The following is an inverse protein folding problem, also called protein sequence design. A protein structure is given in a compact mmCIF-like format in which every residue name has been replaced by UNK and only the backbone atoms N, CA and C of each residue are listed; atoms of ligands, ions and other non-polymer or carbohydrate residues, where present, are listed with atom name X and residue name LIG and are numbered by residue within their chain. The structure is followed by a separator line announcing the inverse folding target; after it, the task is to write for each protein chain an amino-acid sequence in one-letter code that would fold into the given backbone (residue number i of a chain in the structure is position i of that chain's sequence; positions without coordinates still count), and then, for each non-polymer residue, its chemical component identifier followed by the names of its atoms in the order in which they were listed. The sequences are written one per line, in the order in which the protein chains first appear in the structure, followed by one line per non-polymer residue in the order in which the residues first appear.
data_IF_731727727160
#
_entry.id   IF_731727727160
#
_cell.length_a   1.000
_cell.length_b   1.000
_cell.length_c   1.000
_cell.angle_alpha   90.00
_cell.angle_beta   90.00
_cell.angle_gamma   90.00
#
_symmetry.space_group_name_H-M   'P 1'
#
loop_
_entity.id
_entity.type
_entity.pdbx_description
1 polymer ?
#
# COMPACT_ATOMS: atom_id res chain seq x y z
N UNK A 1 -30.31 11.46 27.64
CA UNK A 1 -29.70 10.48 28.02
C UNK A 1 -28.25 10.83 27.91
N UNK A 2 -27.50 10.75 29.22
CA UNK A 2 -26.87 11.49 29.13
C UNK A 2 -25.22 10.24 29.69
N UNK A 3 -24.27 9.98 29.25
CA UNK A 3 -23.22 8.82 29.42
C UNK A 3 -22.23 9.57 30.13
N UNK A 4 -21.54 9.29 31.16
CA UNK A 4 -20.46 9.14 31.72
C UNK A 4 -19.49 8.90 31.39
N UNK A 5 -18.60 9.47 30.76
CA UNK A 5 -17.14 8.76 30.53
C UNK A 5 -16.05 8.57 32.06
N UNK A 6 -16.21 8.08 32.93
CA UNK A 6 -15.92 7.73 33.87
C UNK A 6 -15.46 6.84 34.94
N UNK A 7 -15.07 5.16 34.61
CA UNK A 7 -14.57 4.46 34.73
C UNK A 7 -13.74 3.89 33.81
N UNK A 8 -12.14 3.96 33.43
CA UNK A 8 -11.48 3.01 33.36
C UNK A 8 -10.01 3.62 33.33
N UNK A 9 -9.39 4.68 34.51
CA UNK A 9 -8.12 4.99 34.27
C UNK A 9 -7.88 4.44 35.79
N UNK A 10 -6.76 4.02 36.32
CA UNK A 10 -6.42 3.82 37.66
C UNK A 10 -5.58 2.23 37.90
N UNK A 11 -4.24 2.21 37.58
CA UNK A 11 -3.26 1.84 38.31
C UNK A 11 -2.03 1.50 37.24
N UNK A 12 -1.07 2.33 37.39
CA UNK A 12 0.00 2.46 37.14
C UNK A 12 0.79 3.23 37.86
N UNK A 13 1.20 3.27 39.09
CA UNK A 13 2.53 3.89 39.45
C UNK A 13 4.24 3.19 38.95
N UNK A 14 4.92 4.41 38.68
CA UNK A 14 6.07 3.76 38.18
C UNK A 14 7.36 3.70 39.49
N UNK A 15 8.09 2.51 38.76
CA UNK A 15 8.64 1.97 39.88
C UNK A 15 10.26 2.63 39.67
N UNK A 16 11.16 3.12 40.22
CA UNK A 16 13.03 3.69 40.01
C UNK A 16 13.59 2.86 39.03
N UNK A 17 14.81 4.07 38.85
CA UNK A 17 15.96 3.94 37.70
C UNK A 17 16.99 3.12 39.10
N UNK A 18 17.69 1.99 37.95
CA UNK A 18 19.48 1.58 38.95
C UNK A 18 19.99 1.35 37.49
N UNK A 19 21.32 2.45 37.60
CA UNK A 19 22.04 2.29 36.63
C UNK A 19 23.17 0.98 36.80
N UNK A 20 23.30 0.32 35.79
CA UNK A 20 24.81 -0.41 35.79
C UNK A 20 25.89 -0.52 34.91
N UNK A 21 26.94 0.74 35.62
CA UNK A 21 28.15 0.63 35.21
C UNK A 21 29.14 -0.56 35.64
N UNK A 22 29.50 -1.74 35.12
CA UNK A 22 30.08 -3.01 35.31
C UNK A 22 31.23 -2.34 34.37
N UNK A 23 32.37 -2.07 35.19
CA UNK A 23 33.91 -2.04 34.55
C UNK A 23 34.66 -3.53 35.35
N UNK A 24 35.25 -4.21 34.36
CA UNK A 24 36.36 -5.43 34.13
C UNK A 24 37.39 -4.65 34.60
N UNK A 25 37.93 -5.26 36.04
CA UNK A 25 39.67 -5.09 35.98
C UNK A 25 39.76 -6.62 36.65
N UNK A 26 40.96 -7.32 36.71
CA UNK A 26 41.48 -8.13 37.20
C UNK A 26 42.42 -8.10 38.52
N UNK A 27 42.86 -8.88 39.09
CA UNK A 27 43.66 -9.38 39.97
C UNK A 27 43.65 -10.04 41.29
N UNK A 28 44.22 -10.90 41.96
CA UNK A 28 44.60 -12.25 42.62
C UNK A 28 44.95 -12.24 44.03
N UNK A 29 44.80 -13.24 44.18
CA UNK A 29 45.40 -14.45 45.36
C UNK A 29 44.77 -14.92 46.69
N UNK A 30 44.93 -16.48 47.11
CA UNK A 30 45.26 -17.01 48.01
C UNK A 30 43.54 -17.08 49.46
N UNK A 31 43.51 -18.04 49.64
CA UNK A 31 43.12 -18.91 51.18
C UNK A 31 43.07 -20.28 50.67
N UNK A 32 44.24 -20.74 51.38
CA UNK A 32 45.00 -21.18 52.68
C UNK A 32 44.14 -22.46 52.72
N UNK A 33 44.90 -23.72 53.21
CA UNK A 33 44.10 -25.03 53.43
C UNK A 33 43.75 -25.50 55.41
N UNK A 34 43.01 -25.90 55.18
CA UNK A 34 42.47 -27.15 55.75
C UNK A 34 41.82 -28.26 55.62
N UNK A 35 42.20 -29.81 56.23
CA UNK A 35 42.65 -30.57 56.75
C UNK A 35 42.01 -31.06 57.17
N UNK A 36 41.06 -32.02 56.54
CA UNK A 36 40.61 -33.33 58.08
C UNK A 36 39.96 -34.45 56.92
N UNK A 37 40.13 -35.29 57.33
CA UNK A 37 40.67 -37.10 56.93
C UNK A 37 39.70 -37.56 56.49
N UNK A 38 39.75 -38.65 55.31
CA UNK A 38 38.89 -40.20 55.68
C UNK A 38 37.98 -40.03 54.83
N UNK A 39 37.52 -41.21 54.14
CA UNK A 39 38.16 -42.51 54.51
C UNK A 39 38.53 -43.08 53.10
N UNK A 40 39.44 -44.27 53.48
CA UNK A 40 40.07 -45.14 51.87
C UNK A 40 38.95 -45.45 51.08
N UNK A 41 38.90 -45.32 49.78
CA UNK A 41 37.48 -46.25 48.57
C UNK A 41 39.07 -47.60 48.57
N UNK A 42 38.54 -48.64 48.57
CA UNK A 42 38.99 -49.88 48.00
C UNK A 42 39.55 -49.22 45.93
N UNK A 43 40.81 -49.53 46.01
CA UNK A 43 41.97 -49.31 45.02
C UNK A 43 40.97 -50.51 43.43
N UNK A 44 40.13 -49.99 42.89
CA UNK A 44 39.70 -49.91 41.76
C UNK A 44 40.83 -50.42 40.79
N UNK A 45 40.91 -51.99 40.28
CA UNK A 45 41.97 -52.03 39.63
C UNK A 45 41.91 -50.98 38.15
N UNK A 46 43.19 -50.56 38.25
CA UNK A 46 43.62 -49.79 36.99
C UNK A 46 43.89 -50.45 35.46
N UNK A 47 42.48 -50.77 34.75
CA UNK A 47 42.36 -51.30 33.66
C UNK A 47 42.57 -49.61 33.10
N UNK A 48 44.23 -50.14 32.12
CA UNK A 48 44.36 -49.02 31.31
C UNK A 48 43.34 -48.27 30.45
N UNK A 49 42.59 -47.13 30.84
CA UNK A 49 41.95 -46.67 29.93
C UNK A 49 43.02 -45.95 28.70
N UNK A 50 42.48 -46.68 27.84
CA UNK A 50 43.06 -46.13 26.69
C UNK A 50 42.36 -44.74 26.32
N UNK A 51 43.76 -43.34 25.96
CA UNK A 51 43.03 -42.48 26.09
C UNK A 51 42.80 -42.26 24.77
N UNK A 52 41.51 -42.63 24.24
CA UNK A 52 41.08 -41.75 22.95
C UNK A 52 41.44 -41.59 22.26
N UNK A 53 42.09 -41.75 21.06
CA UNK A 53 43.23 -40.39 20.70
C UNK A 53 42.41 -39.50 20.09
N UNK A 54 42.71 -38.14 20.98
CA UNK A 54 41.82 -36.90 20.58
C UNK A 54 41.72 -36.70 18.89
N UNK A 55 40.32 -36.50 18.20
CA UNK A 55 40.00 -36.12 16.73
C UNK A 55 41.36 -35.42 16.54
N UNK A 56 41.71 -35.50 15.38
CA UNK A 56 42.58 -34.97 14.41
C UNK A 56 42.03 -33.32 14.05
N UNK A 57 42.76 -32.57 13.84
CA UNK A 57 42.23 -30.80 14.22
C UNK A 57 41.25 -30.66 13.14
N UNK A 58 41.49 -31.46 11.78
CA UNK A 58 40.78 -31.47 10.69
C UNK A 58 38.74 -31.77 11.15
N UNK A 59 39.10 -32.74 11.72
CA UNK A 59 37.53 -32.63 12.59
C UNK A 59 36.58 -31.81 13.00
N UNK A 60 37.52 -30.64 14.31
CA UNK A 60 36.85 -29.74 14.64
C UNK A 60 36.54 -28.58 13.88
N UNK A 61 38.09 -28.38 12.56
CA UNK A 61 37.58 -27.27 11.95
C UNK A 61 36.41 -27.71 10.84
N UNK A 62 36.05 -28.93 10.34
CA UNK A 62 34.95 -29.20 9.98
C UNK A 62 33.70 -29.32 10.47
N UNK A 63 33.63 -29.66 11.88
CA UNK A 63 32.26 -29.51 12.83
C UNK A 63 31.98 -27.52 13.42
N UNK A 64 33.46 -26.75 13.44
CA UNK A 64 32.97 -25.72 13.03
C UNK A 64 32.28 -25.12 12.49
N UNK A 65 32.58 -25.10 11.46
CA UNK A 65 32.83 -25.02 10.05
C UNK A 65 30.96 -25.28 9.62
N UNK A 66 30.51 -26.51 9.74
CA UNK A 66 29.00 -26.64 10.13
C UNK A 66 28.38 -26.19 11.31
N UNK A 67 28.97 -25.50 12.41
CA UNK A 67 28.14 -25.10 13.86
C UNK A 67 28.16 -23.36 13.08
N UNK A 68 28.83 -22.89 12.31
CA UNK A 68 29.02 -21.26 12.16
C UNK A 68 27.51 -21.52 11.07
N UNK A 69 27.88 -22.41 9.83
CA UNK A 69 26.72 -22.22 9.01
C UNK A 69 25.33 -22.50 9.67
N UNK A 70 25.35 -23.59 10.40
CA UNK A 70 24.07 -23.49 11.09
C UNK A 70 23.60 -22.15 12.08
N UNK A 71 24.56 -21.63 12.43
CA UNK A 71 24.15 -20.02 13.52
C UNK A 71 23.66 -18.89 12.73
N UNK A 72 24.99 -19.06 11.21
CA UNK A 72 24.42 -18.20 10.13
C UNK A 72 23.27 -18.29 9.83
N UNK A 73 22.40 -19.57 9.57
CA UNK A 73 20.75 -19.83 8.93
C UNK A 73 20.35 -19.52 10.20
N UNK A 74 20.53 -19.25 11.43
CA UNK A 74 19.78 -18.89 12.79
C UNK A 74 19.47 -17.75 12.31
N UNK A 75 20.54 -16.96 12.48
CA UNK A 75 20.56 -15.17 12.78
C UNK A 75 19.69 -15.06 11.26
N UNK A 76 19.91 -15.40 10.28
CA UNK A 76 19.39 -15.04 8.89
C UNK A 76 17.70 -15.44 9.20
N UNK A 77 17.08 -16.88 9.79
CA UNK A 77 15.82 -16.55 10.11
C UNK A 77 15.54 -16.10 11.35
N UNK A 78 15.93 -15.41 12.15
CA UNK A 78 15.33 -14.21 13.02
C UNK A 78 15.50 -13.03 12.46
N UNK A 79 16.78 -12.44 11.99
CA UNK A 79 15.93 -11.62 11.05
C UNK A 79 14.98 -11.28 10.42
N UNK A 80 14.94 -11.99 9.57
CA UNK A 80 13.00 -12.63 8.85
C UNK A 80 12.32 -12.05 9.61
N UNK A 81 12.12 -13.21 10.47
CA UNK A 81 10.97 -12.79 11.67
C UNK A 81 10.74 -11.63 12.30
N UNK A 82 12.08 -10.70 12.38
CA UNK A 82 11.53 -9.60 13.38
C UNK A 82 11.68 -8.61 11.83
N UNK A 83 12.14 -8.67 10.75
CA UNK A 83 11.47 -7.85 9.61
C UNK A 83 9.81 -8.33 9.75
N UNK A 84 9.35 -9.70 9.47
CA UNK A 84 7.62 -9.70 9.32
C UNK A 84 6.95 -9.10 10.91
N UNK A 85 7.28 -9.81 11.66
CA UNK A 85 7.13 -9.30 13.19
C UNK A 85 7.16 -7.43 13.03
N UNK A 86 7.85 -6.57 12.47
CA UNK A 86 7.74 -5.04 12.46
C UNK A 86 6.72 -4.90 10.96
N UNK A 87 6.86 -5.20 9.87
CA UNK A 87 5.66 -5.36 9.07
C UNK A 87 4.07 -5.88 9.51
N UNK A 88 4.27 -6.98 10.24
CA UNK A 88 2.43 -7.04 10.91
C UNK A 88 2.47 -5.83 11.82
N UNK A 89 3.33 -5.41 12.85
CA UNK A 89 3.01 -4.37 13.60
C UNK A 89 2.49 -2.83 12.58
N UNK A 90 3.32 -2.73 11.96
CA UNK A 90 3.14 -1.33 10.94
C UNK A 90 1.55 -1.48 10.14
N UNK A 91 1.55 -2.94 9.96
CA UNK A 91 0.27 -3.02 9.27
C UNK A 91 -1.10 -3.03 10.05
N UNK A 92 -0.89 -3.33 11.54
CA UNK A 92 -1.30 -3.42 12.87
C UNK A 92 -2.02 -1.96 12.90
N UNK A 93 -1.08 -1.02 12.18
CA UNK A 93 -1.09 0.67 13.46
C UNK A 93 -1.80 1.04 12.07
N UNK A 94 -1.37 0.61 10.35
CA UNK A 94 -2.54 1.44 9.48
C UNK A 94 -3.52 0.55 9.40
N UNK A 95 -3.99 -0.69 10.14
CA UNK A 95 -5.17 -0.85 9.95
C UNK A 95 -6.28 -0.08 11.05
N UNK A 96 -5.77 0.07 12.44
CA UNK A 96 -6.00 0.89 12.90
C UNK A 96 -6.47 2.63 12.47
N UNK A 97 -5.21 3.06 11.90
CA UNK A 97 -5.30 4.27 11.34
C UNK A 97 -6.14 4.43 10.30
N UNK A 98 -6.72 3.07 9.60
CA UNK A 98 -8.12 2.94 8.87
C UNK A 98 -9.19 2.61 9.47
N UNK A 99 -9.29 1.61 10.58
CA UNK A 99 -10.73 2.04 11.10
C UNK A 99 -10.81 2.92 11.05
N UNK A 100 -9.97 4.07 12.00
CA UNK A 100 -10.12 5.26 12.79
C UNK A 100 -10.88 6.42 11.64
N UNK A 101 -9.43 6.40 10.33
CA UNK A 101 -10.39 7.18 9.26
C UNK A 101 -11.49 6.74 8.84
N UNK A 102 -12.10 5.20 8.39
CA UNK A 102 -13.23 4.37 7.87
C UNK A 102 -14.09 5.02 9.51
N UNK A 103 -13.75 5.42 10.42
CA UNK A 103 -14.99 6.05 11.63
C UNK A 103 -15.23 7.13 11.32
N UNK A 104 -14.03 7.79 11.32
CA UNK A 104 -14.23 9.33 10.37
C UNK A 104 -14.96 9.45 9.46
N UNK A 105 -14.39 8.45 8.10
CA UNK A 105 -15.08 8.42 6.55
C UNK A 105 -16.67 7.86 6.79
N UNK A 106 -16.61 6.76 7.83
CA UNK A 106 -17.98 6.03 7.77
C UNK A 106 -19.18 6.45 8.46
N UNK A 107 -18.47 7.60 9.26
CA UNK A 107 -20.06 8.72 9.97
C UNK A 107 -20.01 9.24 8.34
N UNK A 108 -19.90 9.43 7.40
CA UNK A 108 -20.04 10.14 6.53
C UNK A 108 -20.60 9.23 5.42
N UNK A 109 -20.15 7.90 5.18
CA UNK A 109 -20.79 6.93 4.20
C UNK A 109 -21.76 6.13 4.62
N UNK A 110 -22.12 6.16 5.80
CA UNK A 110 -23.94 5.73 5.48
C UNK A 110 -24.88 7.04 5.47
N UNK A 111 -24.69 8.01 5.13
CA UNK A 111 -25.03 8.99 4.75
C UNK A 111 -25.29 8.94 2.68
N UNK A 112 -24.19 7.93 2.22
CA UNK A 112 -24.01 8.02 1.13
C UNK A 112 -24.70 6.99 0.33
N UNK A 113 -25.53 5.95 0.47
CA UNK A 113 -26.25 5.14 0.52
C UNK A 113 -27.82 5.55 0.31
N UNK A 114 -28.13 6.57 1.13
CA UNK A 114 -29.17 7.58 0.90
C UNK A 114 -29.48 8.66 0.07
N UNK A 115 -27.86 8.93 -0.66
CA UNK A 115 -27.75 10.37 -1.61
C UNK A 115 -28.27 10.16 -2.75
N UNK A 116 -28.45 9.30 -3.57
CA UNK A 116 -29.13 8.82 -4.45
C UNK A 116 -30.37 9.30 -5.21
N UNK A 117 -31.01 9.71 -3.23
CA UNK A 117 -32.63 11.09 -3.55
C UNK A 117 -32.03 12.11 -3.13
N UNK A 118 -30.66 12.76 -2.53
CA UNK A 118 -30.55 14.28 -2.23
C UNK A 118 -29.48 14.80 -2.56
N UNK A 119 -28.68 14.31 -3.96
CA UNK A 119 -28.09 15.18 -4.68
C UNK A 119 -28.56 16.40 -5.48
N UNK A 120 -29.73 16.46 -5.45
CA UNK A 120 -30.53 18.16 -5.74
C UNK A 120 -30.28 18.84 -5.00
N UNK A 121 -29.87 18.50 -3.20
CA UNK A 121 -30.21 19.66 -2.38
C UNK A 121 -28.55 20.17 -1.79
N UNK A 122 -27.36 19.94 -2.37
CA UNK A 122 -26.51 20.77 -1.61
C UNK A 122 -25.50 21.47 -2.96
N UNK A 123 -26.16 21.70 -4.39
CA UNK A 123 -25.73 22.77 -5.22
C UNK A 123 -25.68 24.63 -4.74
N UNK A 124 -24.43 24.62 -4.16
CA UNK A 124 -24.13 25.50 -3.69
C UNK A 124 -24.53 26.63 -4.75
N UNK A 125 -25.22 27.72 -4.11
CA UNK A 125 -25.71 28.76 -4.77
C UNK A 125 -24.34 29.46 -5.80
N UNK A 126 -24.82 29.82 -7.01
CA UNK A 126 -24.22 30.53 -8.08
C UNK A 126 -23.71 31.90 -7.46
N UNK A 127 -22.39 31.76 -7.84
CA UNK A 127 -22.08 33.43 -7.87
C UNK A 127 -22.54 34.80 -8.09
N UNK A 128 -22.94 35.72 -7.51
CA UNK A 128 -23.58 37.05 -8.04
C UNK A 128 -22.51 37.72 -9.06
N UNK A 129 -21.15 37.10 -8.82
CA UNK A 129 -20.44 38.31 -9.52
C UNK A 129 -19.29 37.21 -9.73
N UNK A 130 -18.56 36.93 -10.47
CA UNK A 130 -17.09 36.18 -10.69
C UNK A 130 -16.26 35.99 -9.89
N UNK A 131 -15.75 35.37 -8.75
CA UNK A 131 -15.32 35.07 -7.66
C UNK A 131 -13.49 35.30 -8.39
N UNK A 132 -12.86 36.31 -7.72
CA UNK A 132 -11.75 36.88 -8.12
C UNK A 132 -10.39 36.18 -7.14
N UNK A 133 -9.55 36.13 -8.04
CA UNK A 133 -8.36 35.28 -7.60
C UNK A 133 -7.77 35.70 -6.10
N UNK A 134 -7.80 36.73 -5.34
CA UNK A 134 -7.46 37.29 -4.30
C UNK A 134 -8.67 36.83 -3.19
N UNK A 135 -9.74 36.85 -3.63
CA UNK A 135 -10.92 35.92 -2.45
C UNK A 135 -10.40 34.51 -2.28
N UNK A 136 -10.30 33.68 -3.50
CA UNK A 136 -9.60 32.38 -3.48
C UNK A 136 -8.57 32.32 -2.54
N UNK A 137 -7.58 33.08 -2.37
CA UNK A 137 -6.44 32.87 -1.36
C UNK A 137 -6.65 33.24 -0.49
N UNK A 138 -7.57 33.99 0.10
CA UNK A 138 -8.08 34.82 1.07
C UNK A 138 -8.67 33.33 1.84
N UNK A 139 -9.83 32.82 1.30
CA UNK A 139 -10.70 31.49 1.53
C UNK A 139 -9.54 30.59 1.96
N UNK A 140 -8.66 30.27 1.24
CA UNK A 140 -7.67 29.23 1.39
C UNK A 140 -7.36 29.88 3.00
N UNK A 141 -6.58 30.80 3.11
CA UNK A 141 -5.91 31.30 4.43
C UNK A 141 -6.83 30.68 5.85
N UNK A 142 -8.02 31.66 5.14
CA UNK A 142 -9.30 31.70 6.34
C UNK A 142 -9.77 30.06 6.52
N UNK A 143 -9.36 28.96 5.44
CA UNK A 143 -9.81 27.83 5.24
C UNK A 143 -11.93 27.69 5.59
N UNK A 144 -12.07 28.69 4.41
CA UNK A 144 -13.98 29.05 4.07
C UNK A 144 -13.70 27.64 3.56
N UNK A 145 -14.27 26.68 4.14
CA UNK A 145 -14.44 25.15 2.88
C UNK A 145 -15.93 25.57 2.11
N UNK A 146 -16.84 26.86 2.51
CA UNK A 146 -17.95 26.91 1.40
C UNK A 146 -18.06 28.13 0.87
N UNK A 147 -16.82 28.72 0.80
CA UNK A 147 -16.37 29.61 -0.43
C UNK A 147 -15.43 28.33 -1.65
N UNK A 148 -14.68 28.04 -1.40
CA UNK A 148 -13.70 26.99 -2.39
C UNK A 148 -14.76 25.93 -2.61
N UNK A 149 -15.71 25.28 -1.66
CA UNK A 149 -16.34 24.34 -2.19
C UNK A 149 -17.57 25.27 -3.35
N UNK A 150 -17.69 26.30 -3.12
CA UNK A 150 -18.71 27.30 -4.39
C UNK A 150 -17.56 27.39 -5.71
N UNK A 151 -16.13 27.70 -5.29
CA UNK A 151 -15.54 27.95 -6.25
C UNK A 151 -15.26 26.46 -7.28
N UNK A 152 -15.16 25.50 -6.87
CA UNK A 152 -15.22 23.99 -7.45
C UNK A 152 -16.72 24.17 -8.01
N UNK A 153 -17.60 23.92 -7.54
CA UNK A 153 -18.95 24.26 -8.33
C UNK A 153 -19.27 24.88 -9.41
N UNK A 154 -18.74 26.42 -9.40
CA UNK A 154 -18.80 27.19 -10.29
C UNK A 154 -17.96 27.79 -10.94
N UNK A 155 -16.92 27.82 -10.56
CA UNK A 155 -15.78 28.37 -10.98
C UNK A 155 -14.35 27.69 -11.11
N UNK A 156 -14.63 26.44 -11.21
CA UNK A 156 -13.52 25.48 -11.19
C UNK A 156 -12.12 25.69 -12.56
N UNK A 157 -12.21 26.63 -13.04
CA UNK A 157 -11.22 26.77 -13.80
C UNK A 157 -9.86 27.91 -13.44
N UNK A 158 -10.52 28.74 -12.12
CA UNK A 158 -9.53 29.25 -11.20
C UNK A 158 -8.69 28.43 -10.12
N UNK A 159 -9.54 26.80 -9.77
CA UNK A 159 -8.33 26.38 -9.21
C UNK A 159 -7.41 25.79 -10.10
N UNK A 160 -6.89 26.03 -11.03
CA UNK A 160 -6.33 25.42 -12.36
C UNK A 160 -5.72 26.60 -12.59
N UNK A 161 -5.49 27.89 -12.73
CA UNK A 161 -4.62 28.92 -12.87
C UNK A 161 -3.80 29.35 -11.74
N UNK A 162 -2.62 29.22 -12.39
CA UNK A 162 -1.57 30.51 -11.57
C UNK A 162 -2.04 31.59 -11.28
N UNK A 163 -2.16 32.16 -10.12
CA UNK A 163 -3.02 33.55 -9.19
C UNK A 163 -1.88 33.75 -8.38
N UNK A 164 -1.32 35.39 -8.04
CA UNK A 164 -0.41 35.28 -7.12
C UNK A 164 0.83 34.58 -7.09
N UNK A 165 1.53 34.23 -8.27
CA UNK A 165 2.85 33.49 -7.99
C UNK A 165 2.76 31.92 -8.25
N UNK A 166 1.85 31.43 -7.64
CA UNK A 166 1.60 29.60 -7.06
C UNK A 166 0.42 29.61 -7.68
N UNK A 167 -0.10 27.80 -7.53
CA UNK A 167 -1.38 27.47 -7.67
C UNK A 167 -2.20 27.75 -6.10
N UNK A 168 -3.39 27.40 -6.23
CA UNK A 168 -4.19 27.28 -5.11
C UNK A 168 -3.83 25.94 -4.48
N UNK A 169 -3.78 25.14 -5.22
CA UNK A 169 -3.31 23.86 -4.83
C UNK A 169 -1.46 23.37 -3.94
N UNK A 170 -0.92 23.91 -4.54
CA UNK A 170 0.52 24.45 -4.26
C UNK A 170 0.59 25.41 -2.80
N UNK A 171 -0.02 26.40 -2.91
CA UNK A 171 -0.39 27.25 -2.07
C UNK A 171 -0.66 26.61 -0.61
N UNK A 172 -1.46 25.86 -0.69
CA UNK A 172 -2.74 25.05 0.52
C UNK A 172 -1.56 23.98 1.21
N UNK A 173 -0.85 23.42 -0.22
CA UNK A 173 0.14 22.58 0.51
C UNK A 173 1.45 22.93 1.06
N UNK A 174 1.72 24.25 0.66
CA UNK A 174 3.19 25.23 1.65
C UNK A 174 2.61 25.19 2.64
N UNK A 175 1.57 26.10 2.87
CA UNK A 175 1.26 26.02 4.32
C UNK A 175 1.48 25.09 5.14
N UNK A 176 1.33 24.10 5.28
CA UNK A 176 1.41 22.68 5.62
C UNK A 176 -0.28 21.93 6.45
N UNK A 177 0.39 21.24 7.36
CA UNK A 177 -0.70 20.50 8.17
C UNK A 177 -1.90 21.43 8.44
N UNK A 178 -1.43 22.65 8.72
CA UNK A 178 -2.85 23.45 9.31
C UNK A 178 -3.68 23.53 8.03
N UNK A 179 -3.76 23.05 6.97
CA UNK A 179 -4.31 23.40 5.69
C UNK A 179 -4.65 22.29 4.95
N UNK A 180 -4.87 20.89 6.16
CA UNK A 180 -5.14 19.59 5.33
C UNK A 180 -6.12 19.38 4.90
N UNK A 181 -7.34 20.14 5.17
CA UNK A 181 -9.21 19.71 5.04
C UNK A 181 -9.34 20.89 3.95
N UNK A 182 -8.63 21.83 3.46
CA UNK A 182 -8.52 22.74 2.57
C UNK A 182 -8.01 21.97 1.23
N UNK A 183 -6.89 20.75 1.43
CA UNK A 183 -5.87 20.64 0.26
C UNK A 183 -6.80 19.27 -0.07
N UNK A 184 -7.08 18.49 0.97
CA UNK A 184 -8.38 17.47 0.35
C UNK A 184 -9.53 18.06 -0.56
N UNK A 185 -10.20 19.10 0.18
CA UNK A 185 -11.52 20.02 -0.54
C UNK A 185 -10.76 19.82 -2.12
N UNK A 186 -9.70 20.10 -2.13
CA UNK A 186 -9.03 20.54 -3.67
C UNK A 186 -8.60 19.51 -4.68
N UNK A 187 -7.74 18.75 -4.11
CA UNK A 187 -7.90 17.34 -4.84
C UNK A 187 -8.90 16.02 -4.75
N UNK A 188 -9.92 16.57 -3.90
CA UNK A 188 -11.49 16.21 -4.65
C UNK A 188 -12.30 16.82 -5.20
N UNK A 189 -12.27 17.91 -5.37
CA UNK A 189 -12.61 18.93 -6.73
C UNK A 189 -11.92 18.43 -7.78
N UNK A 190 -10.63 17.90 -8.08
CA UNK A 190 -9.78 17.66 -9.02
C UNK A 190 -10.19 16.22 -9.39
N UNK A 191 -10.64 15.24 -8.13
CA UNK A 191 -11.53 14.39 -8.67
C UNK A 191 -12.51 14.07 -9.67
N UNK A 192 -13.08 14.87 -8.65
CA UNK A 192 -14.70 14.74 -9.36
C UNK A 192 -14.95 15.79 -10.74
N UNK A 193 -13.59 16.98 -11.15
CA UNK A 193 -13.72 17.08 -12.09
C UNK A 193 -13.55 16.08 -13.55
N UNK A 194 -12.51 15.51 -12.91
CA UNK A 194 -12.39 14.29 -13.88
C UNK A 194 -12.77 13.14 -14.29
N UNK A 195 -13.90 12.90 -12.91
CA UNK A 195 -14.77 11.89 -13.01
C UNK A 195 -16.41 11.94 -13.85
N UNK A 196 -16.16 13.22 -14.24
CA UNK A 196 -17.54 14.05 -15.00
C UNK A 196 -17.17 13.89 -16.46
N UNK A 197 -16.33 13.49 -17.32
CA UNK A 197 -15.58 13.46 -18.37
C UNK A 197 -15.87 11.92 -19.06
N UNK A 198 -16.88 11.96 -19.98
CA UNK A 198 -16.93 10.71 -20.61
C UNK A 198 -16.12 10.25 -21.93
N UNK A 199 -15.85 9.25 -22.24
CA UNK A 199 -14.52 8.43 -23.13
C UNK A 199 -14.47 9.59 -24.54
N UNK A 200 -15.52 10.10 -25.09
CA UNK A 200 -15.57 11.10 -26.40
C UNK A 200 -14.86 12.73 -26.08
N UNK A 201 -15.38 12.61 -24.45
CA UNK A 201 -14.35 13.73 -24.42
C UNK A 201 -13.24 14.04 -23.96
N UNK A 202 -12.73 12.89 -23.83
CA UNK A 202 -11.10 12.72 -23.98
C UNK A 202 -10.39 13.64 -25.46
N UNK A 203 -10.91 13.14 -26.13
CA UNK A 203 -10.43 13.49 -27.38
C UNK A 203 -10.50 15.01 -27.89
N UNK A 204 -11.37 15.95 -27.15
CA UNK A 204 -11.80 16.99 -26.87
C UNK A 204 -10.48 17.82 -26.77
N UNK A 205 -9.95 18.78 -27.57
CA UNK A 205 -8.58 19.32 -27.17
C UNK A 205 -8.20 20.39 -25.99
N UNK A 206 -9.58 20.87 -25.66
CA UNK A 206 -9.88 21.84 -24.76
C UNK A 206 -9.74 20.95 -23.47
N UNK A 207 -10.27 20.21 -22.89
CA UNK A 207 -10.12 19.39 -21.61
C UNK A 207 -8.91 18.26 -21.71
N UNK A 208 -8.54 18.31 -22.75
CA UNK A 208 -7.33 17.89 -22.59
C UNK A 208 -6.10 18.90 -22.28
N UNK A 209 -6.40 20.01 -22.83
CA UNK A 209 -5.52 21.16 -21.92
C UNK A 209 -5.76 21.14 -20.65
N UNK A 210 -7.04 21.18 -19.99
CA UNK A 210 -7.36 21.31 -18.82
C UNK A 210 -6.84 20.58 -18.10
N UNK A 211 -6.97 19.11 -18.41
CA UNK A 211 -5.94 17.75 -17.67
C UNK A 211 -4.71 17.97 -17.90
N UNK A 212 -3.78 18.45 -18.94
CA UNK A 212 -2.50 18.99 -18.56
C UNK A 212 -2.35 20.31 -17.84
N UNK A 213 -2.79 20.93 -17.61
CA UNK A 213 -2.76 21.89 -16.15
C UNK A 213 -3.44 21.71 -15.15
N UNK A 214 -3.88 20.43 -14.84
CA UNK A 214 -4.66 19.55 -13.81
C UNK A 214 -3.13 18.72 -13.07
N UNK A 215 -2.70 17.95 -14.43
CA UNK A 215 -1.38 17.20 -14.15
C UNK A 215 -0.22 17.95 -13.87
N UNK A 216 0.25 19.17 -14.44
CA UNK A 216 0.85 20.38 -13.94
C UNK A 216 0.91 20.61 -12.37
N UNK A 217 -0.03 21.22 -11.96
CA UNK A 217 -0.38 21.67 -11.26
C UNK A 217 -0.53 20.25 -9.67
N UNK A 218 -1.16 19.46 -10.11
CA UNK A 218 -0.90 18.40 -9.05
C UNK A 218 0.78 17.82 -9.21
N UNK A 219 1.10 17.68 -9.96
CA UNK A 219 2.93 17.45 -9.88
C UNK A 219 3.45 18.51 -9.22
N UNK A 220 3.20 19.89 -9.47
CA UNK A 220 3.94 20.95 -8.11
C UNK A 220 3.34 20.77 -6.56
N UNK A 221 2.13 20.41 -6.57
CA UNK A 221 1.61 20.38 -5.26
C UNK A 221 1.85 19.14 -4.39
N UNK A 222 2.47 18.04 -5.42
CA UNK A 222 3.31 17.00 -4.89
C UNK A 222 4.77 17.18 -4.34
N UNK A 223 5.28 18.09 -5.45
CA UNK A 223 6.86 18.51 -5.11
C UNK A 223 6.91 19.64 -3.70
N UNK A 224 5.83 19.83 -3.82
CA UNK A 224 5.43 20.90 -2.69
C UNK A 224 5.10 20.40 -0.95
N UNK A 225 3.66 19.42 -1.40
CA UNK A 225 3.30 18.93 -0.08
C UNK A 225 4.63 17.66 0.65
N UNK A 226 5.69 17.37 -0.03
CA UNK A 226 6.93 16.57 0.29
C UNK A 226 7.99 17.24 0.88
N UNK A 227 8.11 18.37 1.15
CA UNK A 227 8.45 18.96 2.52
C UNK A 227 8.66 17.72 3.68
N UNK A 228 9.86 17.33 4.14
CA UNK A 228 9.63 16.70 5.40
C UNK A 228 8.51 17.03 6.73
N UNK A 229 7.90 18.10 6.85
CA UNK A 229 7.05 18.30 7.57
C UNK A 229 4.94 18.52 6.92
N UNK A 230 5.08 17.78 6.07
CA UNK A 230 4.00 17.88 4.67
C UNK A 230 3.42 16.38 4.47
N UNK A 231 2.19 16.42 4.66
CA UNK A 231 1.57 14.95 4.70
C UNK A 231 1.43 13.62 3.80
N UNK A 232 2.73 12.57 3.70
CA UNK A 232 2.07 11.74 2.94
C UNK A 232 1.24 10.94 2.40
N UNK A 233 0.22 11.06 3.10
CA UNK A 233 -1.20 10.30 3.27
C UNK A 233 -1.81 10.96 2.18
N UNK A 234 -1.93 12.03 1.79
CA UNK A 234 -2.81 12.39 0.98
C UNK A 234 -1.73 12.00 -0.77
N UNK A 235 -0.74 11.24 -0.96
CA UNK A 235 0.09 11.16 -2.32
C UNK A 235 -0.47 9.76 -2.78
N UNK A 236 -1.45 9.10 -1.83
CA UNK A 236 -2.25 7.93 -3.01
C UNK A 236 -3.60 8.75 -3.62
N UNK A 237 -4.03 9.67 -2.76
CA UNK A 237 -4.66 10.87 -3.16
C UNK A 237 -4.62 11.18 -4.70
N UNK A 238 -3.11 11.69 -4.78
CA UNK A 238 -3.03 12.59 -6.00
C UNK A 238 -2.41 11.34 -7.03
N UNK A 239 -1.73 10.17 -6.69
CA UNK A 239 -1.66 9.23 -7.93
C UNK A 239 -2.84 8.80 -8.42
N UNK A 240 -4.04 8.72 -7.68
CA UNK A 240 -5.11 8.33 -8.26
C UNK A 240 -5.71 9.83 -9.22
N UNK A 241 -5.81 10.68 -9.10
CA UNK A 241 -6.14 11.53 -9.73
C UNK A 241 -4.93 12.08 -10.60
N UNK A 242 -3.74 11.78 -11.02
CA UNK A 242 -2.75 11.35 -12.08
C UNK A 242 -3.10 10.91 -12.74
N UNK A 243 -3.53 9.55 -12.48
CA UNK A 243 -3.80 8.12 -13.15
C UNK A 243 -5.19 8.33 -13.50
N UNK A 244 -6.42 9.08 -13.35
CA UNK A 244 -7.53 9.61 -13.92
C UNK A 244 -7.16 10.51 -15.16
N UNK A 245 -6.68 11.54 -14.59
CA UNK A 245 -6.18 12.28 -16.01
C UNK A 245 -5.23 12.56 -16.93
N UNK A 246 -4.49 11.13 -16.85
CA UNK A 246 -3.44 10.28 -18.09
C UNK A 246 -3.80 8.99 -18.32
N UNK A 247 -4.96 8.39 -17.70
CA UNK A 247 -4.66 6.82 -17.75
C UNK A 247 -5.71 5.92 -18.52
N UNK A 248 -6.31 6.99 -19.27
CA UNK A 248 -7.61 5.66 -19.88
C UNK A 248 -6.60 5.16 -21.20
N UNK A 249 -5.62 6.21 -21.86
CA UNK A 249 -4.53 5.22 -22.55
C UNK A 249 -3.82 4.78 -21.71
N UNK A 250 -2.89 5.22 -20.75
CA UNK A 250 -2.21 3.94 -19.90
C UNK A 250 -2.88 2.71 -19.75
N UNK A 251 -3.91 2.86 -19.03
CA UNK A 251 -4.35 1.77 -18.53
C UNK A 251 -5.24 0.71 -19.68
N UNK A 252 -5.45 1.29 -21.08
CA UNK A 252 -6.31 0.38 -21.62
C UNK A 252 -4.27 0.00 -22.58
N UNK A 253 -3.69 0.21 -22.87
CA UNK A 253 -2.47 0.12 -23.43
C UNK A 253 -1.82 -0.69 -22.65
N UNK A 254 -1.46 -0.63 -21.05
CA UNK A 254 -0.71 -1.69 -20.07
C UNK A 254 -1.51 -3.00 -19.83
N UNK A 255 -3.15 -2.76 -19.84
CA UNK A 255 -3.77 -3.74 -19.91
C UNK A 255 -3.78 -4.69 -20.86
N UNK A 256 -3.68 -4.17 -22.22
CA UNK A 256 -3.10 -4.89 -23.14
C UNK A 256 -2.39 -5.58 -23.29
N UNK A 257 -1.20 -5.15 -23.54
CA UNK A 257 -0.05 -5.53 -23.08
C UNK A 257 0.08 -6.36 -22.32
N UNK A 258 -0.50 -6.66 -20.89
CA UNK A 258 -0.34 -7.36 -19.77
C UNK A 258 -1.51 -8.41 -20.24
N UNK A 259 -2.58 -8.37 -21.01
CA UNK A 259 -3.00 -9.45 -21.69
C UNK A 259 -2.97 -10.16 -22.78
N UNK A 260 -1.64 -9.97 -23.73
CA UNK A 260 -0.71 -10.97 -24.17
C UNK A 260 0.12 -11.56 -23.35
N UNK A 261 0.54 -11.11 -21.85
CA UNK A 261 1.51 -11.95 -21.35
C UNK A 261 0.75 -13.17 -20.70
N UNK A 262 -0.49 -12.65 -20.27
CA UNK A 262 -1.55 -13.77 -19.53
C UNK A 262 -2.03 -14.51 -20.31
N UNK A 263 -1.92 -14.69 -21.49
CA UNK A 263 -1.91 -16.15 -22.84
C UNK A 263 -0.77 -16.83 -22.73
N UNK A 264 0.52 -16.49 -22.40
CA UNK A 264 1.75 -17.01 -22.49
C UNK A 264 1.72 -17.76 -20.98
N UNK A 265 1.71 -18.99 -20.60
CA UNK A 265 2.44 -20.01 -19.90
C UNK A 265 3.76 -19.68 -19.06
N UNK A 266 4.45 -19.11 -20.03
CA UNK A 266 5.83 -19.31 -19.54
C UNK A 266 6.03 -17.65 -18.76
N UNK A 267 4.79 -16.60 -19.01
CA UNK A 267 5.01 -15.33 -18.72
C UNK A 267 5.00 -15.31 -16.98
N UNK A 268 5.42 -13.70 -16.06
CA UNK A 268 5.29 -13.54 -15.18
C UNK A 268 4.10 -12.50 -15.29
N UNK A 269 2.72 -12.16 -15.74
CA UNK A 269 2.12 -11.23 -15.62
C UNK A 269 1.29 -10.55 -14.59
N UNK A 270 1.72 -11.22 -13.27
CA UNK A 270 1.46 -10.42 -11.85
C UNK A 270 2.69 -9.64 -11.58
N UNK A 271 3.89 -10.47 -11.65
CA UNK A 271 4.99 -9.28 -11.75
C UNK A 271 5.25 -8.58 -12.11
N UNK A 272 4.88 -8.53 -13.54
CA UNK A 272 5.00 -7.52 -14.67
C UNK A 272 3.92 -6.46 -14.44
N UNK A 273 2.69 -6.83 -14.31
CA UNK A 273 1.38 -5.77 -13.68
C UNK A 273 2.43 -5.13 -12.75
N UNK A 274 3.19 -5.37 -11.71
CA UNK A 274 3.92 -4.71 -10.66
C UNK A 274 4.63 -3.60 -11.18
N UNK A 275 5.62 -4.34 -12.04
CA UNK A 275 6.90 -3.86 -12.49
C UNK A 275 6.49 -2.27 -13.10
N UNK A 276 5.18 -1.89 -13.94
CA UNK A 276 4.57 -1.40 -14.83
C UNK A 276 3.90 -0.36 -14.00
N UNK A 277 2.98 -0.59 -12.71
CA UNK A 277 2.24 0.30 -11.81
C UNK A 277 3.44 1.15 -11.61
N UNK A 278 4.70 0.40 -10.84
CA UNK A 278 5.95 0.86 -10.11
C UNK A 278 6.72 2.33 -11.06
N UNK A 279 6.93 1.44 -12.36
CA UNK A 279 7.81 2.39 -12.91
C UNK A 279 6.84 3.74 -13.47
N UNK A 280 5.26 3.46 -13.32
CA UNK A 280 4.89 4.59 -13.42
C UNK A 280 4.96 5.64 -12.48
N UNK A 281 4.49 4.94 -11.06
CA UNK A 281 5.02 5.31 -9.66
C UNK A 281 5.89 6.20 -10.07
N UNK A 282 6.75 5.85 -10.21
CA UNK A 282 8.49 6.31 -9.92
C UNK A 282 8.63 7.01 -11.14
N UNK A 283 8.07 7.56 -11.94
CA UNK A 283 8.15 8.49 -13.27
C UNK A 283 7.47 9.30 -12.22
N UNK A 284 6.32 9.30 -11.93
CA UNK A 284 5.35 10.84 -11.31
C UNK A 284 5.95 10.90 -10.13
N UNK A 285 7.01 10.25 -9.37
CA UNK A 285 7.29 10.26 -7.88
C UNK A 285 9.03 11.05 -8.07
N UNK A 286 9.50 11.20 -9.13
CA UNK A 286 10.79 11.45 -9.22
C UNK A 286 11.15 12.00 -8.18
N UNK A 287 10.86 13.45 -7.65
CA UNK A 287 11.17 14.32 -6.97
C UNK A 287 10.82 14.08 -5.81
N UNK A 288 10.31 12.98 -5.34
CA UNK A 288 9.48 13.06 -4.01
C UNK A 288 10.74 12.25 -3.08
N UNK A 289 10.91 12.52 -1.88
CA UNK A 289 12.12 12.59 -0.86
C UNK A 289 11.17 10.86 -0.02
N UNK A 290 11.67 9.90 0.14
CA UNK A 290 11.17 8.42 -0.09
C UNK A 290 10.01 8.22 -1.12
N UNK A 291 9.88 8.50 -2.51
CA UNK A 291 9.52 8.13 -3.65
C UNK A 291 8.39 6.68 -3.50
N UNK A 292 8.57 5.72 -3.91
CA UNK A 292 7.24 5.03 -4.31
C UNK A 292 7.47 4.00 -2.66
N UNK A 293 7.94 4.21 -1.50
CA UNK A 293 7.82 3.49 -0.22
C UNK A 293 6.70 4.31 0.40
N UNK A 294 6.18 5.27 0.16
CA UNK A 294 5.10 6.12 0.69
C UNK A 294 3.90 5.44 -0.03
N UNK A 295 3.85 5.03 -1.04
CA UNK A 295 2.87 4.68 -1.61
C UNK A 295 2.52 2.87 -1.90
N UNK A 296 3.26 2.22 -1.27
CA UNK A 296 3.27 1.08 -1.65
C UNK A 296 1.91 0.39 -1.60
N UNK A 297 0.84 0.67 -0.76
CA UNK A 297 -0.51 0.48 -0.82
C UNK A 297 -1.34 0.76 -2.19
N UNK A 298 -0.89 1.44 -2.87
CA UNK A 298 -1.54 2.22 -3.82
C UNK A 298 -1.15 1.11 -5.00
N UNK A 299 0.51 1.08 -5.32
CA UNK A 299 0.92 0.24 -5.78
C UNK A 299 0.30 -1.09 -6.02
N UNK A 300 -0.03 -1.91 -4.87
CA UNK A 300 -0.69 -3.23 -4.68
C UNK A 300 -2.01 -3.27 -4.94
N UNK A 301 -2.82 -1.79 -4.96
CA UNK A 301 -3.98 -1.88 -5.52
C UNK A 301 -4.00 -1.89 -7.11
N UNK A 302 -3.52 -0.75 -7.61
CA UNK A 302 -3.51 -0.86 -8.62
C UNK A 302 -2.70 -1.86 -9.11
N UNK A 303 -2.19 -2.69 -9.20
CA UNK A 303 -1.55 -4.24 -9.30
C UNK A 303 -2.59 -5.09 -10.24
N UNK A 304 -3.13 -5.36 -8.59
CA UNK A 304 -4.42 -5.99 -8.73
C UNK A 304 -5.54 -5.74 -9.99
N UNK A 305 -5.94 -4.23 -9.93
CA UNK A 305 -7.15 -3.77 -10.80
C UNK A 305 -6.23 -3.71 -11.77
N UNK A 306 -5.19 -4.07 -12.27
CA UNK A 306 -4.81 -3.73 -13.74
C UNK A 306 -4.45 -5.63 -14.63
N UNK A 307 -4.49 -6.21 -13.26
CA UNK A 307 -4.31 -7.55 -13.76
C UNK A 307 -6.13 -8.26 -13.82
N UNK A 308 -6.89 -7.81 -13.36
CA UNK A 308 -8.44 -7.73 -13.17
C UNK A 308 -8.39 -6.84 -14.51
N UNK A 309 -8.02 -5.90 -14.65
CA UNK A 309 -9.06 -5.20 -16.33
C UNK A 309 -7.88 -5.90 -17.44
N UNK A 310 -6.58 -6.46 -17.29
CA UNK A 310 -6.14 -7.29 -18.35
C UNK A 310 -6.96 -8.53 -18.81
N UNK A 311 -7.08 -9.48 -17.57
CA UNK A 311 -7.26 -10.50 -17.63
C UNK A 311 -9.13 -10.60 -17.78
N UNK A 312 -10.07 -9.96 -17.57
CA UNK A 312 -11.53 -9.50 -18.15
C UNK A 312 -11.31 -9.15 -19.46
N UNK A 313 -10.37 -8.14 -19.77
CA UNK A 313 -10.29 -7.32 -21.04
C UNK A 313 -10.32 -8.88 -22.53
N UNK A 314 -9.55 -9.86 -21.68
CA UNK A 314 -8.96 -10.98 -23.12
C UNK A 314 -10.50 -12.29 -22.66
N UNK A 315 -11.02 -12.10 -21.74
CA UNK A 315 -12.02 -13.33 -21.51
C UNK A 315 -12.97 -12.34 -22.76
N UNK A 316 -13.42 -10.82 -22.33
CA UNK A 316 -14.16 -9.97 -23.05
C UNK A 316 -14.16 -9.98 -24.60
N UNK A 317 -13.32 -10.01 -24.91
CA UNK A 317 -12.82 -10.17 -26.94
C UNK A 317 -13.17 -11.35 -27.24
N UNK A 318 -13.21 -13.02 -26.12
CA UNK A 318 -13.74 -13.96 -26.67
C UNK A 318 -15.28 -14.45 -26.53
N UNK A 319 -15.89 -13.99 -25.53
CA UNK A 319 -17.54 -14.03 -25.11
C UNK A 319 -18.41 -13.12 -26.22
N UNK A 320 -17.43 -11.92 -26.96
CA UNK A 320 -18.07 -10.36 -26.83
C UNK A 320 -18.85 -10.14 -26.19
N UNK A 321 -18.37 -9.37 -25.11
CA UNK A 321 -18.88 -8.60 -24.03
C UNK A 321 -18.08 -7.01 -23.70
N UNK A 322 -18.38 -6.42 -23.43
CA UNK A 322 -18.29 -5.17 -22.33
C UNK A 322 -16.79 -4.97 -21.94
N UNK A 323 -15.86 -4.30 -21.80
CA UNK A 323 -14.26 -4.10 -21.26
C UNK A 323 -15.00 -3.67 -19.60
N UNK A 324 -14.40 -4.02 -19.00
CA UNK A 324 -14.74 -2.83 -17.00
C UNK A 324 -14.21 -2.02 -17.51
N UNK A 325 -15.16 -0.66 -17.22
CA UNK A 325 -14.46 0.60 -17.09
C UNK A 325 -13.37 0.78 -16.34
N UNK A 326 -12.88 1.83 -16.63
CA UNK A 326 -11.13 2.15 -16.76
C UNK A 326 -11.79 2.87 -15.11
N UNK A 327 -12.80 4.01 -15.21
CA UNK A 327 -12.77 4.58 -13.71
C UNK A 327 -12.95 3.99 -12.40
N UNK A 328 -12.79 2.67 -12.54
CA UNK A 328 -12.97 2.05 -11.39
C UNK A 328 -11.25 1.57 -10.90
N UNK A 329 -10.54 2.24 -12.11
CA UNK A 329 -9.10 1.27 -11.60
C UNK A 329 -8.34 1.80 -10.22
N UNK A 330 -7.92 1.33 -9.60
CA UNK A 330 -7.51 1.95 -8.78
C UNK A 330 -8.12 2.44 -7.53
N UNK A 331 -9.43 1.78 -7.43
CA UNK A 331 -10.11 2.26 -6.35
C UNK A 331 -10.58 1.10 -5.49
N UNK A 332 -10.21 1.16 -4.48
CA UNK A 332 -10.54 0.08 -3.43
C UNK A 332 -11.20 -1.19 -3.45
N UNK A 333 -12.16 -1.78 -3.92
CA UNK A 333 -13.45 -3.35 -4.23
C UNK A 333 -13.71 -2.85 -5.43
N UNK A 334 -13.59 -1.38 -6.52
CA UNK A 334 -15.17 -1.37 -7.05
C UNK A 334 -14.57 -2.29 -8.27
N UNK A 335 -13.58 -2.43 -9.32
CA UNK A 335 -13.17 -3.18 -10.09
C UNK A 335 -13.00 -4.52 -9.87
N UNK A 336 -13.09 -5.03 -8.60
CA UNK A 336 -13.22 -5.84 -8.46
C UNK A 336 -14.95 -6.74 -8.39
N UNK A 337 -15.65 -5.70 -7.86
CA UNK A 337 -16.95 -6.06 -7.51
C UNK A 337 -17.71 -5.59 -9.24
N UNK A 338 -17.16 -4.66 -10.31
CA UNK A 338 -17.82 -4.75 -11.48
C UNK A 338 -17.28 -6.06 -12.58
N UNK A 339 -16.27 -6.78 -12.26
CA UNK A 339 -15.41 -7.63 -12.68
C UNK A 339 -16.46 -8.94 -12.30
N UNK A 340 -16.97 -9.05 -10.98
CA UNK A 340 -18.05 -10.44 -10.51
C UNK A 340 -19.29 -9.95 -11.17
N UNK A 341 -19.91 -8.54 -11.16
CA UNK A 341 -21.31 -8.74 -12.21
C UNK A 341 -21.21 -8.60 -13.57
N UNK A 342 -19.69 -8.40 -14.27
CA UNK A 342 -19.40 -9.20 -15.62
C UNK A 342 -19.27 -10.70 -15.94
N UNK A 343 -18.50 -11.31 -14.94
CA UNK A 343 -18.71 -13.16 -14.91
C UNK A 343 -19.85 -13.45 -14.82
N UNK A 344 -20.60 -12.91 -13.40
CA UNK A 344 -21.98 -13.89 -13.11
C UNK A 344 -23.08 -12.68 -14.74
N UNK A 345 -23.37 -12.21 -15.24
CA UNK A 345 -23.82 -11.78 -16.41
C UNK A 345 -23.53 -12.20 -17.29
N UNK A 346 -22.55 -13.30 -17.40
CA UNK A 346 -21.57 -13.89 -18.67
C UNK A 346 -21.57 -15.59 -18.34
N UNK A 347 -21.86 -15.93 -16.98
CA UNK A 347 -22.03 -17.54 -16.98
C UNK A 347 -21.83 -18.14 -18.20
N UNK A 348 -23.27 -18.41 -18.60
CA UNK A 348 -23.27 -19.13 -19.86
C UNK A 348 -22.64 -19.35 -20.65
N UNK A 349 -21.82 -18.03 -21.23
CA UNK A 349 -20.70 -17.92 -22.10
C UNK A 349 -19.30 -18.29 -21.62
N UNK A 350 -19.32 -18.60 -20.36
CA UNK A 350 -17.75 -18.75 -19.66
C UNK A 350 -17.01 -19.41 -20.13
N UNK A 351 -17.98 -20.84 -20.64
CA UNK A 351 -17.49 -22.02 -21.24
C UNK A 351 -16.47 -21.57 -22.19
N UNK A 352 -16.44 -21.00 -23.06
CA UNK A 352 -16.09 -20.17 -24.14
C UNK A 352 -14.50 -19.95 -24.05
N UNK A 353 -14.88 -19.31 -22.51
CA UNK A 353 -13.22 -18.30 -22.09
C UNK A 353 -11.86 -19.59 -22.16
N UNK A 354 -10.62 -19.20 -22.78
CA UNK A 354 -9.50 -19.80 -22.60
C UNK A 354 -9.48 -20.37 -21.43
N UNK A 355 -9.35 -22.04 -21.15
CA UNK A 355 -8.90 -22.22 -19.61
C UNK A 355 -7.78 -21.31 -18.68
N UNK A 356 -7.08 -21.21 -19.47
CA UNK A 356 -6.03 -20.51 -18.85
C UNK A 356 -6.70 -18.73 -18.26
N UNK A 357 -7.12 -18.22 -19.23
CA UNK A 357 -7.63 -16.65 -18.64
C UNK A 357 -8.64 -17.04 -17.53
N UNK A 358 -9.65 -18.59 -17.50
CA UNK A 358 -10.27 -18.49 -16.52
C UNK A 358 -10.07 -19.42 -15.45
N UNK A 359 -8.86 -19.74 -15.35
CA UNK A 359 -8.31 -20.54 -14.11
C UNK A 359 -7.81 -19.03 -13.28
N UNK A 360 -7.37 -17.67 -14.20
CA UNK A 360 -6.95 -16.72 -13.70
C UNK A 360 -7.55 -16.19 -12.99
N UNK A 361 -8.76 -15.61 -13.86
CA UNK A 361 -10.08 -15.11 -13.52
C UNK A 361 -10.95 -15.60 -11.81
N UNK A 362 -10.46 -16.84 -12.01
CA UNK A 362 -11.52 -17.29 -10.66
C UNK A 362 -10.11 -17.86 -9.45
N UNK A 363 -8.77 -17.36 -10.09
CA UNK A 363 -7.83 -17.18 -9.18
C UNK A 363 -8.36 -16.07 -8.26
N UNK A 364 -8.11 -15.14 -9.23
CA UNK A 364 -8.87 -13.45 -9.07
C UNK A 364 -10.09 -13.52 -8.07
N UNK A 365 -11.14 -14.13 -8.48
CA UNK A 365 -12.04 -14.20 -7.48
C UNK A 365 -12.29 -14.85 -6.12
N UNK A 366 -11.56 -15.77 -6.01
CA UNK A 366 -11.08 -16.00 -5.11
C UNK A 366 -10.17 -15.44 -4.07
N UNK A 367 -9.48 -14.92 -4.41
CA UNK A 367 -7.99 -14.06 -3.72
C UNK A 367 -8.38 -12.62 -2.96
N UNK A 368 -8.84 -11.94 -4.50
CA UNK A 368 -8.81 -10.75 -4.09
C UNK A 368 -9.96 -10.00 -3.02
N UNK A 369 -11.66 -10.87 -2.73
CA UNK A 369 -11.85 -10.27 -2.03
C UNK A 369 -11.85 -10.62 -0.11
N UNK A 370 -10.98 -11.48 -0.14
CA UNK A 370 -10.08 -11.81 1.30
C UNK A 370 -9.38 -10.56 2.03
N UNK A 371 -10.71 -9.79 2.83
CA UNK A 371 -9.98 -8.97 3.39
C UNK A 371 -9.20 -9.25 4.63
N UNK A 372 -8.89 -10.54 5.12
CA UNK A 372 -8.00 -10.56 6.48
C UNK A 372 -6.33 -10.50 5.66
N UNK A 373 -6.95 -10.86 4.80
CA UNK A 373 -5.07 -10.33 3.80
C UNK A 373 -5.30 -9.04 3.34
N UNK A 374 -3.88 -8.48 3.95
CA UNK A 374 -3.44 -7.13 3.98
C UNK A 374 -3.54 -6.72 2.18
N UNK A 375 -3.41 -5.67 1.12
CA UNK A 375 -3.29 -5.92 -0.41
C UNK A 375 -1.50 -6.17 -1.00
N UNK A 376 -0.62 -6.00 -0.23
CA UNK A 376 0.21 -6.87 -0.63
C UNK A 376 0.22 -8.57 -0.12
N UNK A 377 -0.11 -9.18 0.36
CA UNK A 377 -0.36 -10.49 0.48
C UNK A 377 -1.25 -10.47 0.02
N UNK A 378 -2.57 -10.15 -0.91
CA UNK A 378 -3.21 -10.55 -1.50
C UNK A 378 -2.44 -10.90 -3.07
N UNK A 379 -1.49 -9.84 -3.41
CA UNK A 379 -0.87 -9.63 -4.64
C UNK A 379 0.08 -10.60 -4.68
N UNK A 380 0.76 -11.06 -3.52
CA UNK A 380 1.83 -12.33 -3.38
C UNK A 380 1.16 -13.46 -3.81
N UNK A 381 -0.33 -14.04 -2.91
CA UNK A 381 -0.71 -15.25 -3.44
C UNK A 381 -1.55 -14.88 -4.58
N UNK A 382 -1.76 -14.04 -5.54
CA UNK A 382 -2.02 -14.12 -6.28
C UNK A 382 -0.81 -14.34 -7.34
N UNK A 383 0.25 -13.97 -7.17
CA UNK A 383 1.62 -14.42 -7.67
C UNK A 383 1.66 -15.70 -7.73
N UNK A 384 1.73 -16.09 -6.71
CA UNK A 384 1.94 -17.45 -6.38
C UNK A 384 1.41 -18.28 -7.35
N UNK A 385 0.01 -17.97 -7.03
CA UNK A 385 -1.39 -18.67 -7.90
C UNK A 385 -0.82 -18.58 -9.87
N UNK A 386 -0.50 -17.50 -10.06
CA UNK A 386 -0.64 -17.17 -11.66
C UNK A 386 0.72 -17.31 -12.82
N UNK A 387 1.69 -16.75 -11.52
CA UNK A 387 3.53 -16.79 -12.20
C UNK A 387 4.03 -17.69 -12.05
N UNK A 388 3.26 -18.88 -11.03
CA UNK A 388 4.45 -19.83 -10.47
C UNK A 388 5.35 -19.13 -9.55
N UNK A 389 5.68 -19.90 -8.42
CA UNK A 389 6.79 -19.39 -7.51
C UNK A 389 7.80 -20.86 -8.07
N UNK A 390 8.92 -19.93 -8.75
CA UNK A 390 10.15 -20.79 -9.33
C UNK A 390 10.87 -20.81 -8.22
N UNK A 391 10.23 -21.31 -7.01
CA UNK A 391 10.96 -22.02 -5.57
C UNK A 391 10.34 -23.22 -4.72
N UNK A 392 10.72 -24.21 -5.13
CA UNK A 392 10.59 -25.21 -4.20
C UNK A 392 9.31 -26.05 -3.34
N UNK A 393 8.73 -26.56 -4.27
CA UNK A 393 7.53 -28.16 -3.60
C UNK A 393 7.41 -28.68 -5.32
N UNK A 394 8.63 -29.43 -5.63
CA UNK A 394 8.66 -30.23 -6.30
C UNK A 394 8.71 -31.97 -5.60
N UNK A 395 7.78 -32.49 -4.86
CA UNK A 395 7.69 -34.21 -4.68
C UNK A 395 8.28 -34.22 -3.29
N UNK A 396 6.62 -34.44 -2.47
CA UNK A 396 7.09 -35.28 -1.39
C UNK A 396 5.65 -35.62 -1.09
N UNK A 397 5.19 -36.23 -2.12
CA UNK A 397 4.51 -37.40 -1.90
C UNK A 397 4.39 -38.22 -3.55
N UNK A 398 5.29 -39.10 -3.85
CA UNK A 398 5.37 -39.96 -4.36
C UNK A 398 6.74 -41.05 -4.07
N UNK A 399 6.68 -41.59 -2.97
CA UNK A 399 7.11 -43.17 -2.47
C UNK A 399 6.62 -43.84 -1.34
#
# INVERSE_FOLDING_TARGET
MSYNYSHVIGSLEPAPACAHTGRVRAGPSELAADGRASPLRPAAAREPVLLQPLPPSTVFEKEGAAQSELELDRQTVQRRRERDLAEALQDAQFRVERIAAREQMGTRTKKETQTTEVEEERRTAPFVRPPEAYELYRAIDKKDLDFIARVRDHAFHMLLQKNAAEFPVVYAARIGPSHRDVLILLVGAFSRYVNQFEEDDFANKEVQNTLKMLRANLKLAIDNALLPQNQPHLLSSYLQVLIMSEGDAWIHKTAHDLGLLLRDPATRPVAEAEALVRRFATRELRSVPGGVADVEEYVWNATLDLVIMAAWSVAAGQIDADNLPTYTFARDLRTLTQLTEAMDANAGKMGRVNRRVRSILDAVRRIAPNTLLGMRARVAELRAAIDGDGGGAANANAA
#
